data_IF_385532798251
#
_entry.id   IF_385532798251
#
_cell.length_a   1.000
_cell.length_b   1.000
_cell.length_c   1.000
_cell.angle_alpha   90.00
_cell.angle_beta   90.00
_cell.angle_gamma   90.00
#
_symmetry.space_group_name_H-M   'P 1'
#
loop_
_entity.id
_entity.type
_entity.pdbx_description
1 polymer ?
#
# COMPACT_ATOMS: atom_id res chain seq x y z
N UNK A 1 12.61 -7.07 -7.45
CA UNK A 1 12.68 -8.41 -7.66
C UNK A 1 12.06 -8.95 -9.09
N UNK A 2 10.90 -8.79 -9.05
CA UNK A 2 9.68 -8.97 -10.09
C UNK A 2 10.52 -8.05 -11.43
N UNK A 3 10.65 -7.15 -11.18
CA UNK A 3 11.36 -5.87 -12.33
C UNK A 3 12.72 -6.69 -12.98
N UNK A 4 13.42 -7.30 -11.81
CA UNK A 4 15.02 -7.50 -11.61
C UNK A 4 15.24 -8.53 -12.39
N UNK A 5 13.72 -9.93 -12.50
CA UNK A 5 13.75 -10.54 -13.49
C UNK A 5 13.01 -10.93 -14.70
N UNK A 6 12.54 -9.87 -15.08
CA UNK A 6 11.93 -9.65 -16.25
C UNK A 6 12.58 -9.91 -17.82
N UNK A 7 14.26 -9.62 -17.81
CA UNK A 7 15.01 -10.13 -18.76
C UNK A 7 15.48 -11.36 -19.05
N UNK A 8 15.56 -12.24 -17.38
CA UNK A 8 15.65 -13.64 -17.50
C UNK A 8 14.36 -14.14 -18.55
N UNK A 9 12.98 -13.54 -18.31
CA UNK A 9 12.10 -14.44 -18.74
C UNK A 9 11.79 -13.72 -20.26
N UNK A 10 12.06 -13.08 -20.41
CA UNK A 10 12.19 -12.16 -22.22
C UNK A 10 13.23 -13.76 -22.69
N UNK A 11 14.50 -13.92 -21.93
CA UNK A 11 15.41 -14.78 -23.03
C UNK A 11 15.27 -16.01 -22.64
N UNK A 12 14.34 -16.32 -21.80
CA UNK A 12 13.67 -17.58 -21.68
C UNK A 12 12.28 -17.92 -22.65
N UNK A 13 11.79 -17.08 -22.98
CA UNK A 13 10.39 -16.96 -23.84
C UNK A 13 11.39 -16.72 -25.42
N UNK A 14 12.22 -15.92 -25.62
CA UNK A 14 12.53 -15.76 -27.06
C UNK A 14 13.33 -16.84 -27.05
N UNK A 15 14.23 -17.71 -26.50
CA UNK A 15 14.82 -19.38 -26.59
C UNK A 15 13.56 -20.18 -26.83
N UNK A 16 12.68 -20.60 -25.97
CA UNK A 16 11.79 -20.81 -26.12
C UNK A 16 10.77 -21.40 -27.62
N UNK A 17 10.77 -20.08 -27.95
CA UNK A 17 10.15 -19.56 -29.55
C UNK A 17 10.84 -20.54 -30.54
N UNK A 18 12.32 -19.58 -30.12
CA UNK A 18 13.57 -20.58 -31.13
C UNK A 18 13.52 -21.55 -31.45
N UNK A 19 13.33 -22.46 -30.40
CA UNK A 19 13.30 -24.05 -30.61
C UNK A 19 11.94 -24.69 -31.07
N UNK A 20 10.44 -23.93 -30.83
CA UNK A 20 9.33 -24.06 -31.42
C UNK A 20 9.19 -23.96 -33.21
N UNK A 21 10.66 -22.83 -33.48
CA UNK A 21 10.70 -22.19 -34.70
C UNK A 21 11.25 -23.05 -35.59
N UNK A 22 11.93 -23.93 -35.20
CA UNK A 22 12.94 -24.99 -35.50
C UNK A 22 12.31 -26.47 -35.46
N UNK A 23 11.51 -26.77 -35.28
CA UNK A 23 10.98 -27.89 -35.01
C UNK A 23 11.33 -28.89 -33.90
N UNK A 24 11.96 -28.21 -33.00
CA UNK A 24 12.43 -29.32 -32.24
C UNK A 24 11.58 -30.50 -32.00
N UNK A 25 12.74 -31.65 -31.93
CA UNK A 25 11.63 -32.43 -31.05
C UNK A 25 10.46 -32.93 -30.04
N UNK A 26 10.77 -31.42 -29.11
CA UNK A 26 9.72 -31.28 -27.98
C UNK A 26 9.54 -30.20 -27.73
N UNK A 27 9.11 -29.25 -29.36
CA UNK A 27 8.76 -28.14 -29.36
C UNK A 27 7.20 -28.36 -29.04
N UNK A 28 6.49 -29.36 -28.70
CA UNK A 28 4.95 -29.36 -28.18
C UNK A 28 4.79 -29.04 -26.70
N UNK A 29 5.75 -29.67 -26.19
CA UNK A 29 6.11 -30.08 -24.87
C UNK A 29 6.62 -28.23 -24.08
N UNK A 30 7.82 -27.66 -25.34
CA UNK A 30 8.05 -26.17 -25.13
C UNK A 30 6.74 -25.40 -25.43
N UNK A 31 6.41 -25.08 -25.90
CA UNK A 31 4.87 -24.47 -26.14
C UNK A 31 4.34 -24.41 -25.13
N UNK A 32 3.43 -25.38 -24.88
CA UNK A 32 3.03 -25.77 -23.35
C UNK A 32 3.48 -25.33 -22.45
N UNK A 33 4.61 -25.39 -21.93
CA UNK A 33 5.91 -24.46 -20.79
C UNK A 33 5.86 -23.14 -21.06
N UNK A 34 6.06 -22.69 -22.32
CA UNK A 34 5.89 -21.36 -22.96
C UNK A 34 4.49 -20.35 -22.42
N UNK A 35 3.55 -21.06 -22.55
CA UNK A 35 2.19 -20.68 -21.88
C UNK A 35 1.80 -20.60 -20.61
N UNK A 36 2.23 -21.84 -19.63
CA UNK A 36 2.28 -21.65 -18.51
C UNK A 36 2.79 -20.53 -18.19
N UNK A 37 4.31 -20.18 -18.70
CA UNK A 37 4.99 -19.37 -17.83
C UNK A 37 4.69 -18.00 -17.95
N UNK A 38 3.73 -18.19 -19.40
CA UNK A 38 3.04 -16.82 -19.63
C UNK A 38 2.21 -15.99 -19.08
N UNK A 39 1.05 -17.38 -18.54
CA UNK A 39 0.08 -17.07 -17.56
C UNK A 39 0.38 -17.15 -16.07
N UNK A 40 1.26 -17.78 -15.89
CA UNK A 40 1.64 -17.56 -13.96
C UNK A 40 2.52 -15.89 -14.20
N UNK A 41 2.94 -15.45 -15.33
CA UNK A 41 3.84 -14.30 -14.73
C UNK A 41 2.31 -13.21 -14.85
N UNK A 42 0.91 -13.24 -16.03
CA UNK A 42 0.11 -12.73 -16.03
C UNK A 42 -0.33 -12.36 -14.73
N UNK A 43 -0.65 -13.60 -14.16
CA UNK A 43 -1.15 -14.05 -12.89
C UNK A 43 -0.75 -12.99 -11.60
N UNK A 44 0.58 -13.50 -11.81
CA UNK A 44 1.72 -12.55 -10.44
C UNK A 44 1.49 -11.42 -10.08
N UNK A 45 1.85 -10.58 -11.93
CA UNK A 45 1.62 -9.07 -12.22
C UNK A 45 0.51 -8.67 -11.37
N UNK A 46 -0.91 -9.38 -11.88
CA UNK A 46 -2.15 -9.17 -11.25
C UNK A 46 -2.34 -9.03 -9.77
N UNK A 47 -2.12 -10.24 -9.02
CA UNK A 47 -1.84 -10.58 -7.69
C UNK A 47 -0.90 -9.10 -6.72
N UNK A 48 0.07 -8.71 -7.57
CA UNK A 48 0.87 -8.07 -7.22
C UNK A 48 0.42 -6.37 -6.75
N UNK A 49 -0.23 -6.30 -8.25
CA UNK A 49 -1.27 -4.82 -7.89
C UNK A 49 -1.87 -4.65 -7.31
N UNK A 50 -3.13 -5.89 -6.73
CA UNK A 50 -4.20 -6.41 -6.00
C UNK A 50 -3.67 -6.15 -4.65
N UNK A 51 -2.45 -6.50 -4.23
CA UNK A 51 -1.41 -6.06 -3.20
C UNK A 51 -1.04 -4.87 -2.62
N UNK A 52 -0.22 -4.27 -3.79
CA UNK A 52 -0.18 -2.58 -3.54
C UNK A 52 -1.27 -1.73 -2.89
N UNK A 53 -2.31 -2.38 -4.30
CA UNK A 53 -3.76 -1.37 -3.88
C UNK A 53 -4.02 -1.58 -2.14
N UNK A 54 -3.82 -2.64 -2.13
CA UNK A 54 -4.43 -2.93 -0.86
C UNK A 54 -3.74 -2.06 0.28
N UNK A 55 -2.27 -2.34 -0.06
CA UNK A 55 -1.48 -1.87 1.20
C UNK A 55 -1.82 -0.34 1.45
N UNK A 56 -1.83 0.13 0.01
CA UNK A 56 -2.40 1.32 0.30
C UNK A 56 -3.67 2.06 0.81
N UNK A 57 -4.46 1.40 0.91
CA UNK A 57 -6.11 1.31 1.03
C UNK A 57 -5.23 1.10 2.86
N UNK A 58 -5.01 0.37 3.64
CA UNK A 58 -4.58 0.19 4.61
C UNK A 58 -3.29 1.63 5.50
N UNK A 59 -2.49 2.10 4.51
CA UNK A 59 -1.94 2.96 4.72
C UNK A 59 -2.91 4.16 5.39
N UNK A 60 -3.91 4.83 4.46
CA UNK A 60 -4.79 5.57 4.38
C UNK A 60 -5.74 5.54 5.37
N UNK A 61 -5.98 4.26 5.48
CA UNK A 61 -6.97 3.86 6.99
C UNK A 61 -5.87 4.25 8.59
N UNK A 62 -4.55 3.82 8.76
CA UNK A 62 -3.79 3.84 9.62
C UNK A 62 -3.34 5.64 9.76
N UNK A 63 -3.34 6.18 8.70
CA UNK A 63 -3.27 7.99 8.76
C UNK A 63 -4.32 8.34 9.06
N UNK A 64 -5.67 7.82 8.82
CA UNK A 64 -6.86 8.18 8.86
C UNK A 64 -7.00 8.31 11.03
N UNK A 65 -7.25 6.97 10.90
CA UNK A 65 -6.78 6.77 12.96
C UNK A 65 -6.39 7.77 13.72
N UNK A 66 -4.84 7.77 12.98
CA UNK A 66 -3.75 8.55 13.90
C UNK A 66 -4.26 10.14 13.88
N UNK A 67 -4.89 10.80 12.88
CA UNK A 67 -5.59 11.80 12.40
C UNK A 67 -6.32 12.46 13.31
N UNK A 68 -7.65 11.52 13.46
CA UNK A 68 -8.64 10.96 14.50
C UNK A 68 -8.00 11.19 15.94
N UNK A 69 -6.91 10.32 16.48
CA UNK A 69 -6.84 10.02 17.69
C UNK A 69 -6.38 11.31 17.96
N UNK A 70 -5.46 12.01 17.25
CA UNK A 70 -5.22 13.53 17.57
C UNK A 70 -6.00 14.66 17.68
N UNK A 71 -6.88 14.64 17.30
CA UNK A 71 -8.00 15.45 17.29
C UNK A 71 -8.95 15.19 18.30
N UNK A 72 -9.02 13.90 18.52
CA UNK A 72 -10.28 13.77 20.04
C UNK A 72 -8.90 13.89 21.11
N UNK A 73 -7.73 13.90 21.26
CA UNK A 73 -7.21 14.45 22.51
C UNK A 73 -6.83 16.06 22.31
N UNK A 74 -6.76 16.58 21.24
CA UNK A 74 -7.06 17.76 21.04
C UNK A 74 -8.23 18.26 21.81
N UNK A 75 -9.48 17.95 21.13
CA UNK A 75 -10.63 17.81 21.89
C UNK A 75 -11.25 17.84 23.17
N UNK A 76 -10.57 17.10 23.63
CA UNK A 76 -10.34 16.55 25.37
C UNK A 76 -9.63 17.32 26.01
N UNK A 77 -8.83 17.84 25.90
CA UNK A 77 -7.70 18.94 26.09
C UNK A 77 -8.84 20.20 26.38
N UNK A 78 -9.36 21.22 25.52
CA UNK A 78 -10.05 22.07 25.54
C UNK A 78 -11.05 21.59 25.92
N UNK A 79 -12.19 20.87 26.42
CA UNK A 79 -13.17 20.43 26.99
C UNK A 79 -12.95 20.61 28.74
N UNK A 80 -11.66 19.59 28.67
CA UNK A 80 -10.95 19.45 30.07
C UNK A 80 -10.89 21.23 30.71
N UNK A 81 -10.21 22.06 30.08
CA UNK A 81 -9.86 23.32 29.94
C UNK A 81 -11.49 23.90 30.32
N UNK A 82 -12.31 23.97 29.21
CA UNK A 82 -13.48 24.60 29.28
C UNK A 82 -14.35 24.11 30.69
N UNK A 83 -14.36 22.95 31.02
CA UNK A 83 -14.88 22.66 32.19
C UNK A 83 -14.96 22.75 33.68
N UNK A 84 -13.33 23.72 33.32
CA UNK A 84 -12.81 24.53 34.36
C UNK A 84 -13.70 25.64 35.19
N UNK A 85 -14.78 25.75 36.15
CA UNK A 85 -15.53 26.06 36.54
C UNK A 85 -14.97 27.40 37.65
N UNK A 86 -13.22 27.11 37.58
CA UNK A 86 -12.33 28.55 38.40
C UNK A 86 -12.60 29.81 37.71
N UNK A 87 -13.76 30.68 37.51
CA UNK A 87 -13.53 31.89 37.54
C UNK A 87 -12.56 32.87 38.17
N UNK A 88 -11.65 32.23 38.67
CA UNK A 88 -10.82 33.50 39.46
C UNK A 88 -11.36 34.59 40.76
N UNK A 89 -10.50 34.50 41.87
CA UNK A 89 -10.93 35.30 43.04
C UNK A 89 -10.99 36.56 43.18
N UNK A 90 -9.86 37.13 42.12
CA UNK A 90 -9.57 38.32 41.72
C UNK A 90 -9.82 38.91 40.46
N UNK A 91 -9.78 40.18 40.34
CA UNK A 91 -9.78 41.03 38.83
C UNK A 91 -8.94 40.51 38.16
N UNK A 92 -7.55 40.71 38.22
CA UNK A 92 -6.52 40.37 37.51
C UNK A 92 -6.20 38.99 37.00
N UNK A 93 -6.80 38.12 38.22
CA UNK A 93 -7.23 36.55 37.08
C UNK A 93 -8.02 36.54 36.47
N UNK A 94 -9.23 37.37 36.68
CA UNK A 94 -10.51 37.01 35.74
C UNK A 94 -9.87 37.94 34.82
N UNK A 95 -9.20 38.61 34.25
CA UNK A 95 -8.37 38.97 32.84
C UNK A 95 -7.57 38.07 32.46
N UNK A 96 -6.66 37.38 33.36
CA UNK A 96 -6.04 36.36 32.81
C UNK A 96 -6.24 34.89 32.14
N UNK A 97 -7.83 34.82 32.81
CA UNK A 97 -9.14 33.73 31.95
C UNK A 97 -9.32 34.44 30.45
N UNK A 98 -9.78 35.56 30.37
CA UNK A 98 -10.36 35.95 29.48
C UNK A 98 -9.59 35.90 28.16
N UNK A 99 -8.15 36.36 28.39
CA UNK A 99 -6.69 36.41 27.58
C UNK A 99 -6.41 34.77 26.76
#
# INVERSE_FOLDING_TARGET
>A
EIDAREDSFKVTHENGQMLVEKSHHASEEVKEKLTTLSNEKTSLLALWEERRILYEQCMDLQLFYRDTEQADTWMAKQEAFLENEDLGDSLDSVEALIK
#
